data_IF_270957649123
#
_entry.id   IF_270957649123
#
_cell.length_a   1.000
_cell.length_b   1.000
_cell.length_c   1.000
_cell.angle_alpha   90.00
_cell.angle_beta   90.00
_cell.angle_gamma   90.00
#
_symmetry.space_group_name_H-M   'P 1'
#
loop_
_entity.id
_entity.type
_entity.pdbx_description
1 polymer ?
#
# COMPACT_ATOMS: atom_id res chain seq x y z
N UNK A 1 -17.27 1.90 -6.09
CA UNK A 1 -16.04 1.13 -4.70
C UNK A 1 -15.59 -0.39 -4.96
N UNK A 2 -14.12 -0.71 -4.90
CA UNK A 2 -13.52 -1.46 -4.70
C UNK A 2 -13.18 -2.03 -3.70
N UNK A 3 -12.85 -3.15 -3.39
CA UNK A 3 -12.44 -3.52 -1.86
C UNK A 3 -11.16 -4.57 -2.51
N UNK A 4 -10.23 -4.38 -1.89
CA UNK A 4 -9.30 -5.20 -2.54
C UNK A 4 -8.44 -5.35 -0.62
N UNK A 5 -7.99 -6.73 -1.06
CA UNK A 5 -6.43 -6.83 0.11
C UNK A 5 -5.19 -6.61 0.22
N UNK A 6 -4.52 -5.58 0.41
CA UNK A 6 -2.68 -5.63 0.16
C UNK A 6 -2.47 -6.15 1.68
N UNK A 7 -1.06 -6.18 1.20
CA UNK A 7 -0.07 -6.33 2.63
C UNK A 7 0.74 -5.76 2.36
N UNK A 8 0.45 -5.35 3.89
CA UNK A 8 1.70 -3.84 4.69
C UNK A 8 3.34 -4.32 4.73
N UNK A 9 3.95 -3.68 3.86
CA UNK A 9 5.02 -4.24 3.90
C UNK A 9 5.84 -2.85 5.13
N UNK A 10 5.75 -2.34 5.48
CA UNK A 10 6.37 -1.40 6.59
C UNK A 10 5.67 0.25 6.27
N UNK A 11 6.89 1.39 6.87
CA UNK A 11 6.89 2.54 6.57
C UNK A 11 7.56 3.14 5.51
N UNK A 12 7.85 3.87 5.13
CA UNK A 12 8.74 4.24 4.45
C UNK A 12 9.86 4.99 5.19
N UNK A 13 10.90 4.86 5.37
CA UNK A 13 12.50 5.61 5.84
C UNK A 13 11.83 7.01 6.96
N UNK A 14 11.32 6.44 8.34
CA UNK A 14 11.10 6.93 9.61
C UNK A 14 9.80 7.61 8.95
N UNK A 15 9.00 7.70 8.04
CA UNK A 15 7.37 8.49 7.92
C UNK A 15 6.36 7.78 8.04
N UNK A 16 5.29 8.43 8.18
CA UNK A 16 3.85 8.16 8.93
C UNK A 16 3.57 7.21 7.12
N UNK A 17 4.47 7.30 6.00
CA UNK A 17 3.35 6.35 5.05
C UNK A 17 4.01 5.10 4.66
N UNK A 18 2.49 4.64 4.38
CA UNK A 18 2.86 3.09 3.95
C UNK A 18 3.04 2.46 2.98
N UNK A 19 3.83 1.60 2.56
CA UNK A 19 4.43 0.71 1.45
C UNK A 19 3.97 -0.24 1.35
N UNK A 20 3.24 -0.64 -0.12
CA UNK A 20 2.53 -1.37 -0.33
C UNK A 20 3.31 -2.15 -1.78
N UNK A 21 3.47 -3.30 -1.92
CA UNK A 21 3.60 -3.92 -3.05
C UNK A 21 2.83 -4.12 -4.21
N UNK A 22 2.53 -3.98 -5.81
CA UNK A 22 1.60 -4.34 -6.15
C UNK A 22 2.24 -4.54 -7.81
N UNK A 23 1.11 -5.15 -8.56
CA UNK A 23 1.17 -5.59 -9.97
C UNK A 23 0.54 -4.34 -10.84
N UNK A 24 1.62 -3.62 -11.80
CA UNK A 24 1.03 -2.93 -12.26
C UNK A 24 -0.09 -3.37 -13.47
N UNK A 25 -0.01 -4.41 -13.86
CA UNK A 25 -1.05 -4.77 -14.58
C UNK A 25 -2.74 -5.39 -13.88
N UNK A 26 -2.69 -5.09 -12.71
CA UNK A 26 -3.90 -5.11 -11.84
C UNK A 26 -4.48 -3.90 -11.82
N UNK A 27 -6.19 -3.95 -12.04
CA UNK A 27 -7.09 -3.36 -12.35
C UNK A 27 -7.17 -1.63 -11.51
N UNK A 28 -7.04 -1.58 -10.36
CA UNK A 28 -6.59 -1.05 -8.93
C UNK A 28 -5.75 0.11 -9.23
N UNK A 29 -4.79 -0.52 -10.27
CA UNK A 29 -3.13 0.41 -10.93
C UNK A 29 -3.87 1.40 -11.44
N UNK A 30 -4.89 0.99 -12.45
CA UNK A 30 -5.37 2.09 -13.31
C UNK A 30 -6.87 3.11 -12.54
N UNK A 31 -7.46 2.65 -11.77
CA UNK A 31 -8.68 3.11 -10.95
C UNK A 31 -7.50 4.03 -9.96
N UNK A 32 -6.01 3.78 -9.81
CA UNK A 32 -5.52 4.59 -8.80
C UNK A 32 -4.71 6.14 -9.45
N UNK A 33 -4.62 5.71 -10.30
CA UNK A 33 -4.23 6.52 -11.51
C UNK A 33 -4.87 7.79 -11.69
N UNK A 34 -6.27 7.26 -11.94
CA UNK A 34 -7.76 8.10 -11.96
C UNK A 34 -8.19 9.17 -10.65
N UNK A 35 -8.25 8.26 -9.56
CA UNK A 35 -8.12 8.73 -8.15
C UNK A 35 -7.41 8.25 -7.32
N UNK A 36 -6.28 8.75 -7.48
CA UNK A 36 -5.02 8.63 -6.16
C UNK A 36 -5.91 8.70 -4.52
N UNK A 37 -6.53 8.52 -4.13
CA UNK A 37 -7.41 8.44 -2.66
C UNK A 37 -7.50 6.63 -2.42
N UNK A 38 -7.41 6.45 -1.03
CA UNK A 38 -7.76 5.05 -1.06
C UNK A 38 -7.97 5.20 0.31
N UNK A 39 -8.62 4.27 1.22
CA UNK A 39 -8.99 3.75 2.32
C UNK A 39 -8.49 2.64 2.85
N UNK A 40 -7.32 2.46 3.86
CA UNK A 40 -7.06 0.90 4.37
C UNK A 40 -7.67 0.91 5.68
N UNK A 41 -8.57 -0.56 5.54
CA UNK A 41 -9.43 -1.23 6.84
C UNK A 41 -8.23 -1.88 7.01
N UNK A 42 -7.58 -2.41 8.73
CA UNK A 42 -6.92 -2.59 9.57
C UNK A 42 -8.20 -2.94 10.42
N UNK A 43 -8.33 -4.44 11.05
CA UNK A 43 -9.10 -4.86 11.80
C UNK A 43 -8.00 -6.06 12.86
N UNK A 44 -7.99 -5.69 14.34
CA UNK A 44 -7.17 -6.44 14.87
C UNK A 44 -7.74 -7.76 15.73
N UNK A 45 -8.47 -9.05 15.73
CA UNK A 45 -9.10 -9.77 16.34
C UNK A 45 -8.81 -9.70 17.70
N UNK A 46 -7.69 -9.85 17.75
CA UNK A 46 -7.63 -10.43 19.45
C UNK A 46 -7.76 -8.92 20.66
N UNK A 47 -7.54 -7.68 19.79
CA UNK A 47 -7.05 -6.43 20.76
C UNK A 47 -8.61 -6.06 20.44
N UNK A 48 -9.34 -6.14 19.53
CA UNK A 48 -10.56 -5.29 18.66
C UNK A 48 -10.36 -3.90 18.87
N UNK A 49 -8.77 -4.20 17.78
CA UNK A 49 -8.97 -2.25 17.32
C UNK A 49 -9.24 -2.33 15.87
N UNK A 50 -9.89 -1.41 15.37
CA UNK A 50 -10.08 -1.12 14.32
C UNK A 50 -9.33 0.20 13.56
N UNK A 51 -8.49 0.07 12.57
CA UNK A 51 -7.92 1.58 11.57
C UNK A 51 -8.43 2.04 10.81
N UNK A 52 -8.88 3.13 10.15
CA UNK A 52 -9.19 2.86 8.56
C UNK A 52 -8.55 4.33 8.43
N UNK A 53 -7.60 3.86 7.38
CA UNK A 53 -6.46 4.98 7.04
C UNK A 53 -6.80 5.54 5.62
N UNK A 54 -7.39 6.52 5.46
CA UNK A 54 -7.17 7.55 4.51
C UNK A 54 -6.46 8.23 4.17
N UNK A 55 -5.61 8.14 2.54
CA UNK A 55 -4.86 9.25 2.51
C UNK A 55 -4.66 8.59 0.90
N UNK A 56 -3.56 9.68 0.45
CA UNK A 56 -3.36 9.72 -1.22
C UNK A 56 -2.21 8.67 -1.72
N UNK A 57 -2.66 7.93 -2.22
CA UNK A 57 -1.53 6.75 -2.58
C UNK A 57 -0.88 7.65 -4.16
N UNK A 58 0.11 7.32 -3.90
CA UNK A 58 1.57 6.93 -5.12
C UNK A 58 1.37 5.85 -5.88
N UNK A 59 1.70 5.90 -7.06
CA UNK A 59 2.05 4.84 -7.94
C UNK A 59 3.54 4.80 -8.63
N UNK A 60 4.30 4.15 -7.72
CA UNK A 60 5.73 3.99 -8.27
C UNK A 60 6.22 2.74 -9.13
N UNK A 61 6.01 3.10 -10.75
CA UNK A 61 6.21 2.08 -11.63
C UNK A 61 7.47 2.65 -12.40
N UNK A 62 7.53 1.39 -13.16
CA UNK A 62 9.17 1.88 -14.12
C UNK A 62 9.03 2.88 -14.78
N UNK A 63 8.31 3.55 -15.15
CA UNK A 63 7.95 4.52 -16.00
C UNK A 63 8.26 6.47 -14.93
N UNK A 64 8.13 6.22 -13.86
CA UNK A 64 8.70 6.89 -13.20
C UNK A 64 9.94 7.82 -13.37
N UNK A 65 9.73 8.98 -13.86
CA UNK A 65 11.23 10.11 -14.00
C UNK A 65 11.80 10.29 -12.76
N UNK A 66 11.09 10.38 -11.25
CA UNK A 66 12.13 11.00 -10.21
C UNK A 66 12.99 9.50 -9.72
N UNK A 67 14.09 9.86 -9.70
CA UNK A 67 15.56 8.77 -9.70
C UNK A 67 14.87 8.30 -7.91
N UNK A 68 14.43 9.20 -7.17
CA UNK A 68 14.20 8.79 -5.97
C UNK A 68 13.75 7.85 -5.62
N UNK A 69 12.58 7.90 -6.22
CA UNK A 69 11.24 7.03 -6.25
C UNK A 69 11.44 5.57 -6.95
N UNK A 70 12.24 5.45 -8.29
CA UNK A 70 13.16 4.78 -8.76
C UNK A 70 13.73 3.73 -7.98
N UNK A 71 14.73 4.67 -7.11
CA UNK A 71 15.20 4.04 -5.46
C UNK A 71 14.69 3.03 -4.53
N UNK A 72 13.45 3.68 -4.30
CA UNK A 72 12.42 2.98 -3.61
C UNK A 72 11.68 1.77 -3.95
N UNK A 73 11.78 1.87 -5.45
CA UNK A 73 11.40 0.93 -6.14
C UNK A 73 12.12 -0.78 -6.21
N UNK A 74 13.43 -0.02 -5.98
CA UNK A 74 13.83 -0.95 -6.46
C UNK A 74 15.02 -1.27 -4.83
N UNK A 75 14.77 -0.59 -3.82
CA UNK A 75 14.83 -1.25 -2.66
C UNK A 75 13.81 -2.14 -2.15
N UNK A 76 12.35 -1.64 -2.61
CA UNK A 76 10.91 -2.60 -1.97
C UNK A 76 11.46 -3.71 -3.48
N UNK A 77 12.14 -3.99 -4.51
CA UNK A 77 11.90 -5.20 -5.17
C UNK A 77 13.55 -5.95 -4.66
N UNK A 78 14.43 -5.33 -3.66
CA UNK A 78 15.36 -6.09 -3.11
C UNK A 78 15.20 -6.60 -1.82
N UNK A 79 14.09 -5.99 -1.08
CA UNK A 79 13.43 -6.39 0.12
C UNK A 79 12.55 -7.65 -0.09
N UNK A 80 12.45 -8.21 -1.11
CA UNK A 80 11.39 -9.23 -1.56
C UNK A 80 11.88 -9.91 -0.99
N UNK A 81 11.62 -11.50 -1.33
CA UNK A 81 11.78 -12.90 -1.10
C UNK A 81 12.00 -13.09 -2.64
N UNK A 82 12.78 -14.20 -3.11
CA UNK A 82 12.48 -14.92 -4.49
C UNK A 82 11.15 -15.33 -4.88
N UNK A 83 10.91 -15.86 -3.87
CA UNK A 83 9.31 -16.42 -4.11
C UNK A 83 8.11 -15.55 -4.43
N UNK A 84 8.39 -14.40 -4.09
CA UNK A 84 7.22 -12.48 -3.76
C UNK A 84 7.82 -11.95 -5.25
N UNK A 85 9.33 -11.98 -5.61
CA UNK A 85 9.47 -11.88 -7.21
C UNK A 85 9.26 -12.08 -8.30
N UNK A 86 8.96 -13.72 -8.18
CA UNK A 86 9.09 -14.37 -9.02
C UNK A 86 7.14 -14.27 -9.40
N UNK A 87 6.24 -14.29 -8.51
CA UNK A 87 4.95 -13.54 -8.85
C UNK A 87 4.28 -12.82 -9.91
N UNK A 88 5.44 -11.16 -10.13
CA UNK A 88 4.98 -10.22 -10.85
C UNK A 88 5.71 -10.76 -12.29
N UNK A 89 6.73 -12.29 -12.47
CA UNK A 89 6.79 -12.27 -13.64
C UNK A 89 5.92 -13.26 -14.47
N UNK A 90 4.52 -13.96 -13.82
CA UNK A 90 3.57 -14.16 -14.99
C UNK A 90 2.45 -13.52 -15.27
N UNK A 91 2.71 -13.43 -16.72
CA UNK A 91 1.66 -12.80 -17.52
C UNK A 91 -0.17 -12.84 -17.24
N UNK A 92 -0.28 -14.01 -16.50
CA UNK A 92 -1.71 -14.73 -16.22
C UNK A 92 -2.08 -14.50 -15.06
N UNK A 93 -1.63 -13.52 -14.02
CA UNK A 93 -2.25 -13.96 -12.86
C UNK A 93 -3.08 -12.97 -12.93
N UNK A 94 -4.54 -13.98 -12.48
CA UNK A 94 -5.89 -13.48 -12.16
C UNK A 94 -6.31 -13.56 -13.31
N UNK A 95 -6.31 -14.26 -14.45
CA UNK A 95 -7.58 -15.27 -15.29
C UNK A 95 -7.18 -16.89 -14.74
N UNK A 96 -8.50 -16.68 -14.62
CA UNK A 96 -8.36 -18.67 -15.00
C UNK A 96 -7.70 -19.54 -15.40
N UNK A 97 -6.99 -20.00 -15.69
CA UNK A 97 -6.06 -20.94 -16.40
C UNK A 97 -7.00 -22.05 -16.84
N UNK A 98 -6.94 -22.31 -18.19
CA UNK A 98 -7.89 -23.43 -18.78
C UNK A 98 -6.74 -24.65 -18.91
N UNK A 99 -5.28 -24.33 -18.32
CA UNK A 99 -4.22 -25.60 -18.94
C UNK A 99 -3.53 -25.09 -17.59
N UNK A 100 -3.02 -26.08 -17.00
CA UNK A 100 -2.27 -25.98 -15.55
C UNK A 100 -1.22 -26.34 -15.83
N UNK A 101 -0.61 -26.14 -17.11
CA UNK A 101 0.81 -26.30 -17.10
C UNK A 101 1.96 -25.56 -15.87
N UNK A 102 2.57 -25.83 -15.14
CA UNK A 102 3.29 -25.19 -14.31
C UNK A 102 4.77 -24.41 -15.38
N UNK A 103 4.41 -23.09 -15.18
CA UNK A 103 5.13 -22.21 -16.15
C UNK A 103 6.40 -21.95 -15.50
N UNK A 104 7.90 -23.05 -15.71
CA UNK A 104 9.02 -22.57 -14.81
C UNK A 104 9.15 -20.78 -15.08
N UNK A 105 9.05 -20.13 -14.31
CA UNK A 105 10.11 -18.61 -14.22
C UNK A 105 10.72 -18.71 -12.90
N UNK A 106 12.49 -18.19 -13.75
CA UNK A 106 13.68 -17.86 -13.33
C UNK A 106 13.90 -16.59 -13.07
N UNK A 107 14.24 -16.08 -12.21
CA UNK A 107 14.94 -14.86 -12.09
C UNK A 107 15.76 -15.03 -11.52
N UNK A 108 17.31 -13.76 -12.28
CA UNK A 108 18.55 -13.40 -11.57
C UNK A 108 18.09 -13.26 -10.53
N UNK A 109 18.88 -13.28 -9.05
CA UNK A 109 18.50 -12.94 -7.56
C UNK A 109 19.49 -11.47 -7.71
N UNK A 110 20.52 -11.04 -8.62
CA UNK A 110 20.83 -9.70 -9.11
C UNK A 110 20.09 -8.94 -10.08
N UNK A 111 19.23 -9.19 -10.51
CA UNK A 111 18.18 -8.73 -11.13
C UNK A 111 17.29 -7.46 -10.88
N UNK A 112 17.14 -6.41 -10.95
CA UNK A 112 16.22 -5.13 -11.12
C UNK A 112 14.65 -5.67 -11.36
N UNK A 113 14.00 -4.63 -10.74
CA UNK A 113 12.53 -4.91 -10.80
C UNK A 113 11.90 -4.55 -12.46
N UNK A 114 11.38 -5.81 -12.46
CA UNK A 114 10.40 -6.12 -13.51
C UNK A 114 9.37 -4.98 -13.70
N UNK A 115 8.54 -5.08 -14.80
CA UNK A 115 7.91 -3.86 -15.56
C UNK A 115 6.68 -3.71 -14.65
N UNK A 116 6.18 -5.26 -14.45
CA UNK A 116 5.38 -5.25 -13.95
C UNK A 116 4.92 -5.19 -12.10
N UNK A 117 5.78 -4.96 -11.81
CA UNK A 117 6.46 -4.83 -10.21
C UNK A 117 6.35 -3.02 -10.03
N UNK A 118 5.31 -2.85 -9.10
CA UNK A 118 5.00 -1.47 -8.58
C UNK A 118 4.88 -1.46 -7.24
N UNK A 119 5.44 0.09 -6.93
CA UNK A 119 5.19 0.21 -5.21
C UNK A 119 4.24 1.02 -5.28
N UNK A 120 3.21 0.94 -3.87
CA UNK A 120 2.19 1.99 -4.01
C UNK A 120 2.43 2.43 -2.48
N UNK A 121 2.72 3.85 -2.55
CA UNK A 121 2.96 4.52 -1.53
C UNK A 121 1.51 5.62 -0.99
N UNK A 122 0.90 5.04 0.53
CA UNK A 122 -0.14 6.01 0.78
C UNK A 122 0.58 7.07 1.48
N UNK A 123 -0.20 8.04 1.60
CA UNK A 123 0.47 9.26 2.76
C UNK A 123 -0.94 9.40 3.60
N UNK A 124 -1.25 8.99 4.80
CA UNK A 124 -2.10 9.24 5.42
C UNK A 124 -2.56 10.76 5.90
N UNK A 125 -3.77 10.92 5.42
CA UNK A 125 -4.23 12.46 6.09
C UNK A 125 -5.57 12.27 7.15
N UNK A 126 -5.80 11.17 7.33
CA UNK A 126 -7.00 11.04 8.12
C UNK A 126 -6.86 9.71 8.69
N UNK A 127 -7.09 8.91 9.84
CA UNK A 127 -6.95 7.81 10.80
C UNK A 127 -8.82 8.10 11.80
N UNK A 128 -9.13 7.25 11.40
CA UNK A 128 -10.62 6.84 12.49
C UNK A 128 -10.08 5.37 12.94
N UNK A 129 -9.88 5.73 14.11
CA UNK A 129 -9.48 4.58 15.69
C UNK A 129 -10.75 4.19 16.12
N UNK A 130 -10.76 3.02 16.12
CA UNK A 130 -12.27 2.08 16.95
C UNK A 130 -11.64 1.36 17.93
N UNK A 131 -12.04 1.40 19.32
CA UNK A 131 -11.71 -0.25 19.92
C UNK A 131 -13.01 -0.83 20.45
N UNK A 132 -13.45 -1.71 19.56
CA UNK A 132 -14.71 -2.21 20.22
C UNK A 132 -15.00 -2.60 21.86
N UNK A 133 -13.75 -3.14 22.24
CA UNK A 133 -13.84 -3.65 23.57
C UNK A 133 -14.24 -2.81 24.67
N UNK A 134 -13.59 -1.55 24.42
CA UNK A 134 -14.04 -0.31 25.12
C UNK A 134 -14.53 0.84 24.85
N UNK A 135 -15.41 0.48 23.85
CA UNK A 135 -16.16 1.29 22.98
C UNK A 135 -15.55 2.61 22.78
N UNK A 136 -14.05 2.61 22.35
CA UNK A 136 -13.64 4.32 22.07
C UNK A 136 -13.53 4.67 21.24
N UNK A 137 -13.48 5.44 20.37
CA UNK A 137 -13.35 6.16 18.57
C UNK A 137 -12.45 7.65 19.17
N UNK A 138 -11.44 7.63 18.15
CA UNK A 138 -10.09 8.44 17.87
C UNK A 138 -10.30 8.72 16.69
N UNK A 139 -10.59 9.90 15.87
CA UNK A 139 -10.13 10.70 14.81
C UNK A 139 -8.90 11.13 14.81
N UNK A 140 -7.55 11.29 13.90
CA UNK A 140 -6.73 11.67 13.98
C UNK A 140 -7.09 12.69 12.72
N UNK A 141 -6.56 13.34 12.37
CA UNK A 141 -6.31 14.32 10.98
C UNK A 141 -4.73 15.06 10.92
N UNK A 142 -4.23 14.71 9.76
CA UNK A 142 -3.17 15.20 9.57
C UNK A 142 -3.16 16.73 9.41
N UNK A 143 -2.17 17.30 9.74
CA UNK A 143 -2.09 19.20 9.51
C UNK A 143 -0.73 19.36 9.29
N UNK A 144 -0.79 20.89 8.31
CA UNK A 144 0.44 21.41 8.26
C UNK A 144 1.03 22.92 8.86
N UNK A 145 2.19 22.51 9.49
CA UNK A 145 2.35 23.58 10.54
C UNK A 145 2.60 25.11 9.37
N UNK A 146 2.97 26.11 9.96
CA UNK A 146 3.15 27.34 9.14
C UNK A 146 4.57 27.19 8.75
N UNK A 147 5.62 26.38 8.92
CA UNK A 147 6.84 26.09 8.49
C UNK A 147 6.52 24.43 7.16
N UNK A 148 5.64 24.71 6.92
CA UNK A 148 5.24 23.50 6.17
C UNK A 148 5.48 21.67 6.80
N UNK A 149 5.20 21.23 8.06
CA UNK A 149 5.62 20.37 8.69
C UNK A 149 4.25 19.41 8.60
N UNK A 150 4.47 18.19 9.05
CA UNK A 150 3.08 17.34 8.70
C UNK A 150 2.80 17.64 10.70
N UNK A 151 1.77 17.55 11.23
CA UNK A 151 2.04 17.24 12.42
C UNK A 151 0.08 16.16 12.24
N UNK A 152 0.16 15.56 13.44
CA UNK A 152 -1.33 15.26 13.93
C UNK A 152 -2.03 16.14 14.90
N UNK A 153 -3.33 15.99 14.80
CA UNK A 153 -4.45 16.48 15.77
C UNK A 153 -5.91 15.20 16.05
N UNK A 154 -5.55 15.40 17.09
CA UNK A 154 -6.41 13.96 17.50
C UNK A 154 -8.45 14.69 18.25
N UNK A 155 -9.10 13.70 18.27
CA UNK A 155 -10.25 14.70 18.57
C UNK A 155 -10.93 12.68 19.11
N UNK A 156 -11.50 13.43 20.09
CA UNK A 156 -12.47 12.19 20.70
C UNK A 156 -13.64 12.03 20.47
N UNK A 157 -14.12 11.39 19.70
CA UNK A 157 -15.36 11.09 19.04
C UNK A 157 -16.31 10.53 19.72
N UNK A 158 -17.90 10.63 20.13
CA UNK A 158 -18.74 9.80 20.48
C UNK A 158 -19.15 8.17 19.51
N UNK A 159 -19.28 7.62 19.81
CA UNK A 159 -19.13 5.88 18.75
C UNK A 159 -20.63 5.82 17.88
N UNK A 160 -21.14 7.18 18.58
CA UNK A 160 -22.89 7.06 17.88
C UNK A 160 -22.58 8.15 16.39
N UNK A 161 -22.10 9.14 16.74
CA UNK A 161 -21.96 9.82 15.85
C UNK A 161 -21.16 9.39 14.28
#
# INVERSE_FOLDING_TARGET
>A
MRVICWVFRGFQDNTDKIQINSDTRSRKIEELKSCPFSEICWYFTESWDQFRINGRVDVIDGSNSDPEKLQIREKSWFGCSMKARLQYLDPEQGCPSVNEQPKEFSLDPCAGPVDAFCVLILDPDQVDYLNLKSNQKLKFMSRLSDNGEKYWASLKTSPEC
#
